data_IF_907530211690
#
_entry.id   IF_907530211690
#
_cell.length_a   1.000
_cell.length_b   1.000
_cell.length_c   1.000
_cell.angle_alpha   90.00
_cell.angle_beta   90.00
_cell.angle_gamma   90.00
#
_symmetry.space_group_name_H-M   'P 1'
#
loop_
_entity.id
_entity.type
_entity.pdbx_description
1 polymer ?
#
# COMPACT_ATOMS: atom_id res chain seq x y z
N UNK A 1 19.98 -26.55 -2.90
CA UNK A 1 19.10 -25.89 -3.65
C UNK A 1 19.60 -25.55 -4.87
N UNK A 2 18.19 -25.60 -5.64
CA UNK A 2 18.60 -25.54 -7.19
C UNK A 2 18.41 -24.24 -7.79
N UNK A 3 18.63 -24.26 -8.55
CA UNK A 3 18.23 -22.98 -9.65
C UNK A 3 18.16 -23.00 -11.20
N UNK A 4 17.42 -22.30 -11.53
CA UNK A 4 17.43 -22.37 -13.35
C UNK A 4 17.58 -20.54 -13.58
N UNK A 5 17.63 -20.27 -14.60
CA UNK A 5 17.32 -18.94 -15.35
C UNK A 5 15.97 -19.12 -16.05
N UNK A 6 15.07 -17.86 -16.13
CA UNK A 6 13.72 -18.07 -17.29
C UNK A 6 14.00 -17.52 -18.19
N UNK A 7 13.89 -17.05 -19.14
CA UNK A 7 13.95 -16.19 -20.07
C UNK A 7 15.02 -15.44 -20.14
N UNK A 8 16.12 -15.68 -19.61
CA UNK A 8 17.48 -14.74 -19.45
C UNK A 8 17.37 -13.64 -18.65
N UNK A 9 16.39 -13.28 -18.05
CA UNK A 9 16.28 -12.13 -17.06
C UNK A 9 15.36 -12.33 -15.93
N UNK A 10 14.82 -14.10 -15.33
CA UNK A 10 14.38 -14.19 -14.21
C UNK A 10 15.57 -15.68 -13.53
N UNK A 11 14.85 -15.63 -12.25
CA UNK A 11 15.80 -16.29 -11.52
C UNK A 11 15.03 -17.13 -10.78
N UNK A 12 14.60 -18.71 -10.77
CA UNK A 12 14.43 -19.15 -9.89
C UNK A 12 14.49 -20.21 -9.29
N UNK A 13 14.89 -20.17 -7.65
CA UNK A 13 15.28 -20.75 -6.84
C UNK A 13 14.81 -21.64 -6.25
N UNK A 14 14.96 -23.06 -5.24
CA UNK A 14 13.77 -23.43 -5.11
C UNK A 14 14.71 -24.99 -3.82
N UNK A 15 14.09 -25.16 -3.00
CA UNK A 15 14.44 -26.00 -1.79
C UNK A 15 13.04 -27.31 -2.26
N UNK A 16 13.14 -28.74 -0.82
CA UNK A 16 12.65 -28.72 -0.55
C UNK A 16 10.96 -28.13 0.37
N UNK A 17 11.18 -27.35 0.50
CA UNK A 17 10.55 -26.70 1.37
C UNK A 17 9.56 -25.11 0.80
N UNK A 18 10.40 -24.27 -0.05
CA UNK A 18 10.31 -23.24 -0.76
C UNK A 18 10.53 -22.89 -2.27
N UNK A 19 9.60 -21.81 -2.77
CA UNK A 19 9.89 -21.85 -4.40
C UNK A 19 10.15 -20.43 -4.46
N UNK A 20 11.40 -19.69 -5.22
CA UNK A 20 10.88 -18.48 -5.29
C UNK A 20 11.87 -18.07 -6.86
N UNK A 21 10.91 -16.91 -6.91
CA UNK A 21 10.68 -16.31 -8.30
C UNK A 21 11.47 -14.49 -8.48
N UNK A 22 12.63 -14.58 -9.03
CA UNK A 22 13.07 -13.03 -9.06
C UNK A 22 13.34 -12.29 -10.18
N UNK A 23 13.27 -11.27 -10.15
CA UNK A 23 13.86 -10.48 -11.88
C UNK A 23 12.50 -9.67 -11.99
N UNK A 24 13.03 -8.67 -13.02
CA UNK A 24 13.70 -9.08 -14.05
C UNK A 24 15.06 -8.72 -13.49
N UNK A 25 16.40 -9.33 -14.04
CA UNK A 25 17.60 -8.70 -14.02
C UNK A 25 18.20 -8.82 -15.01
N UNK A 26 19.62 -7.89 -15.47
CA UNK A 26 20.56 -8.23 -16.75
C UNK A 26 21.35 -9.43 -16.51
N UNK A 27 21.78 -10.43 -17.57
CA UNK A 27 22.80 -11.07 -16.70
C UNK A 27 23.98 -11.38 -16.12
N UNK A 28 25.02 -9.72 -15.89
CA UNK A 28 26.05 -9.38 -14.91
C UNK A 28 25.15 -9.43 -13.59
N UNK A 29 23.68 -9.34 -13.51
CA UNK A 29 23.48 -9.30 -11.70
C UNK A 29 22.59 -10.58 -11.41
N UNK A 30 22.43 -11.63 -12.52
CA UNK A 30 21.61 -12.97 -12.27
C UNK A 30 23.08 -13.70 -10.63
N UNK A 31 23.88 -13.53 -11.01
CA UNK A 31 24.88 -14.44 -10.12
C UNK A 31 24.57 -13.79 -8.84
N UNK A 32 24.55 -12.26 -8.74
CA UNK A 32 24.08 -11.86 -7.25
C UNK A 32 22.65 -12.01 -6.59
N UNK A 33 21.82 -12.05 -8.07
CA UNK A 33 20.35 -12.47 -7.38
C UNK A 33 20.57 -14.07 -7.02
N UNK A 34 21.06 -14.84 -7.39
CA UNK A 34 20.80 -16.20 -7.17
C UNK A 34 21.86 -16.33 -5.33
N UNK A 35 22.82 -15.69 -5.11
CA UNK A 35 22.83 -15.41 -4.05
C UNK A 35 22.09 -15.07 -2.74
N UNK A 36 21.32 -13.79 -3.56
CA UNK A 36 20.42 -13.08 -2.53
C UNK A 36 18.85 -14.42 -2.22
N UNK A 37 18.65 -15.37 -3.24
CA UNK A 37 17.68 -16.09 -3.15
C UNK A 37 17.99 -17.25 -2.15
N UNK A 38 19.49 -17.34 -2.41
CA UNK A 38 19.82 -18.43 -1.39
C UNK A 38 20.29 -18.16 0.29
N UNK A 39 19.95 -16.77 0.41
CA UNK A 39 20.04 -16.25 1.64
C UNK A 39 18.73 -16.57 1.96
N UNK A 40 17.47 -16.05 1.47
CA UNK A 40 15.72 -16.24 1.95
C UNK A 40 16.06 -17.43 1.87
N UNK A 41 15.92 -18.76 0.96
CA UNK A 41 15.62 -20.19 0.72
C UNK A 41 16.43 -20.53 2.53
N UNK A 42 17.81 -20.02 3.06
CA UNK A 42 18.11 -20.27 3.98
C UNK A 42 17.56 -19.51 5.56
N UNK A 43 16.69 -18.72 5.47
CA UNK A 43 16.18 -17.77 6.44
C UNK A 43 15.30 -18.82 7.45
N UNK A 44 15.57 -18.89 8.75
CA UNK A 44 14.84 -19.39 9.65
C UNK A 44 13.49 -18.56 10.25
N UNK A 45 12.72 -19.20 10.91
CA UNK A 45 11.41 -18.26 11.05
C UNK A 45 11.96 -17.39 11.84
N UNK A 46 12.79 -17.08 12.44
CA UNK A 46 13.49 -15.65 13.15
C UNK A 46 13.74 -14.44 12.47
N UNK A 47 14.76 -14.84 11.09
CA UNK A 47 14.77 -14.33 10.45
C UNK A 47 14.17 -13.89 9.10
N UNK A 48 12.92 -14.58 8.86
CA UNK A 48 12.52 -14.01 8.12
C UNK A 48 11.26 -12.69 8.29
N UNK A 49 10.25 -12.92 7.01
CA UNK A 49 9.30 -11.87 7.29
C UNK A 49 8.18 -11.90 8.65
N UNK A 50 7.98 -13.22 8.93
CA UNK A 50 6.81 -13.88 9.88
C UNK A 50 7.60 -13.18 11.32
N UNK A 51 8.99 -13.25 11.85
CA UNK A 51 9.04 -12.33 12.89
C UNK A 51 8.82 -10.86 12.54
N UNK A 52 8.38 -10.29 11.87
CA UNK A 52 8.42 -8.80 11.34
C UNK A 52 6.69 -8.39 11.71
N UNK A 53 6.90 -7.16 12.68
CA UNK A 53 5.61 -6.78 12.92
C UNK A 53 4.63 -6.31 11.81
N UNK A 54 5.44 -5.98 10.24
CA UNK A 54 3.94 -5.84 9.09
C UNK A 54 3.57 -7.30 8.94
N UNK A 55 4.43 -8.53 8.85
CA UNK A 55 3.79 -9.64 9.11
C UNK A 55 2.44 -10.32 10.25
N UNK A 56 2.91 -9.66 11.34
CA UNK A 56 2.12 -9.84 12.36
C UNK A 56 0.75 -8.61 12.08
N UNK A 57 0.59 -7.86 11.84
CA UNK A 57 -0.68 -6.97 11.08
C UNK A 57 -1.20 -7.78 10.19
N UNK A 58 -0.52 -8.41 9.12
CA UNK A 58 -1.01 -9.09 7.52
C UNK A 58 -1.99 -9.99 8.29
N UNK A 59 -1.30 -11.14 9.10
CA UNK A 59 -1.58 -12.27 9.79
C UNK A 59 -2.82 -11.62 10.50
N UNK A 60 -3.31 -10.95 10.97
CA UNK A 60 -4.17 -10.29 12.16
C UNK A 60 -5.69 -10.15 11.04
N UNK A 61 -5.51 -9.96 9.61
CA UNK A 61 -6.75 -9.63 8.53
C UNK A 61 -7.34 -10.57 8.57
N UNK A 62 -8.78 -11.42 8.97
CA UNK A 62 -9.15 -12.23 8.46
C UNK A 62 -9.92 -11.92 6.46
N UNK A 63 -9.39 -11.78 6.13
CA UNK A 63 -9.68 -11.83 4.61
C UNK A 63 -9.25 -12.89 3.53
N UNK A 64 -10.28 -13.13 2.40
CA UNK A 64 -9.90 -14.07 1.44
C UNK A 64 -8.59 -13.14 0.62
N UNK A 65 -8.03 -12.24 0.59
CA UNK A 65 -7.28 -11.59 -0.07
C UNK A 65 -6.83 -10.10 1.19
N UNK A 66 -5.45 -9.96 1.71
CA UNK A 66 -5.02 -9.36 2.26
C UNK A 66 -3.80 -8.59 1.92
N UNK A 67 -3.42 -7.52 1.87
CA UNK A 67 -2.15 -6.89 1.79
C UNK A 67 -1.69 -5.76 2.54
N UNK A 68 -0.41 -5.72 2.92
CA UNK A 68 0.25 -4.42 3.81
C UNK A 68 1.50 -4.44 3.22
N UNK A 69 1.51 -2.77 3.13
CA UNK A 69 2.81 -1.90 2.04
C UNK A 69 2.71 -0.88 2.98
N UNK A 70 4.31 -0.51 3.12
CA UNK A 70 4.85 0.76 3.13
C UNK A 70 4.84 1.78 1.64
N UNK A 71 4.02 2.74 2.48
CA UNK A 71 3.79 3.97 1.46
C UNK A 71 4.60 4.45 0.47
N UNK A 72 6.45 3.97 1.23
CA UNK A 72 7.38 4.91 0.33
C UNK A 72 7.20 3.55 -0.58
N UNK A 73 6.87 2.33 -0.73
CA UNK A 73 6.54 1.57 -2.14
C UNK A 73 6.22 1.79 -2.95
N UNK A 74 5.06 2.93 -2.79
CA UNK A 74 4.49 3.01 -4.04
C UNK A 74 4.90 3.90 -4.61
N UNK A 75 5.02 4.44 -6.28
CA UNK A 75 5.26 5.64 -7.12
C UNK A 75 4.63 6.58 -6.37
N UNK A 76 5.85 7.70 -6.85
CA UNK A 76 5.99 8.74 -5.85
C UNK A 76 4.27 9.80 -6.01
N UNK A 77 3.62 9.56 -7.11
CA UNK A 77 2.08 10.55 -7.47
C UNK A 77 1.43 9.57 -6.50
N UNK A 78 1.41 8.15 -6.24
CA UNK A 78 0.31 7.40 -5.38
C UNK A 78 0.51 7.86 -3.77
N UNK A 79 1.92 8.45 -3.25
CA UNK A 79 2.26 8.51 -1.56
C UNK A 79 0.83 9.77 -1.18
N UNK A 80 1.07 10.46 -1.66
CA UNK A 80 0.66 11.66 -1.23
C UNK A 80 -0.81 11.35 -0.71
N UNK A 81 -1.85 10.74 -1.11
CA UNK A 81 -3.25 10.56 -0.75
C UNK A 81 -3.10 9.67 0.39
N UNK A 82 -2.14 8.29 1.08
CA UNK A 82 -1.96 7.57 1.86
C UNK A 82 -1.12 8.39 2.88
N UNK A 83 -0.35 9.73 2.57
CA UNK A 83 0.71 10.15 3.91
C UNK A 83 -0.56 11.37 3.80
N UNK A 84 -1.96 11.52 3.80
CA UNK A 84 -2.96 12.99 4.05
C UNK A 84 -3.01 12.95 5.56
N UNK A 85 -2.34 13.80 6.66
CA UNK A 85 -2.72 13.62 7.91
C UNK A 85 -1.12 13.37 8.64
N UNK A 86 -0.06 12.66 8.02
CA UNK A 86 1.16 12.53 8.48
C UNK A 86 1.91 13.98 9.12
N UNK A 87 2.03 14.11 10.37
CA UNK A 87 3.34 15.33 10.79
C UNK A 87 3.90 15.59 9.66
N UNK A 88 4.22 16.85 9.83
CA UNK A 88 5.72 17.75 8.94
C UNK A 88 6.93 16.30 9.33
N UNK A 89 7.34 16.59 8.34
CA UNK A 89 8.89 15.79 8.48
C UNK A 89 8.35 14.12 8.64
N UNK A 90 7.53 13.40 8.84
CA UNK A 90 7.29 12.06 8.42
C UNK A 90 7.67 11.48 7.58
N UNK A 91 8.36 10.20 7.49
CA UNK A 91 8.89 9.84 6.18
C UNK A 91 7.77 8.98 5.78
N UNK A 92 7.47 8.62 4.28
CA UNK A 92 6.68 8.12 4.05
C UNK A 92 6.67 6.44 4.35
N UNK A 93 8.02 6.10 4.35
CA UNK A 93 8.99 4.64 4.92
C UNK A 93 7.69 4.15 6.42
N UNK A 94 7.51 5.48 7.36
CA UNK A 94 6.72 5.45 8.48
C UNK A 94 4.98 5.36 8.22
N UNK A 95 4.86 5.75 7.18
CA UNK A 95 3.12 5.25 6.51
C UNK A 95 3.19 3.92 6.01
N UNK A 96 2.46 3.22 6.22
CA UNK A 96 2.05 1.68 6.46
C UNK A 96 0.02 1.81 5.72
N UNK A 97 0.48 1.04 4.57
CA UNK A 97 -1.04 0.87 4.24
C UNK A 97 -1.52 -0.89 4.45
N UNK A 98 -2.75 -0.95 5.15
CA UNK A 98 -3.46 -2.50 4.93
C UNK A 98 -4.45 -2.12 4.28
N UNK A 99 -5.08 -3.02 3.50
CA UNK A 99 -6.27 -3.34 2.70
C UNK A 99 -6.47 -4.96 2.62
N UNK A 100 -7.69 -5.05 2.39
CA UNK A 100 -8.44 -6.47 2.44
C UNK A 100 -9.65 -6.05 1.75
N UNK A 101 -10.01 -7.34 0.57
CA UNK A 101 -10.74 -7.44 0.03
C UNK A 101 -11.57 -8.85 0.27
N UNK A 102 -12.97 -8.76 0.66
CA UNK A 102 -14.08 -9.16 0.68
C UNK A 102 -14.95 -9.52 -0.14
N UNK A 103 -15.86 -10.71 -0.51
CA UNK A 103 -16.33 -10.98 -1.51
C UNK A 103 -17.80 -11.41 -0.60
N UNK A 104 -18.94 -10.47 -0.31
CA UNK A 104 -20.36 -10.42 0.26
C UNK A 104 -21.60 -10.83 -0.86
N UNK A 105 -22.37 -11.42 -0.79
CA UNK A 105 -23.60 -10.82 -2.08
C UNK A 105 -23.67 -11.06 -2.95
N UNK A 106 -21.98 -11.77 -3.43
CA UNK A 106 -21.60 -11.11 -5.05
C UNK A 106 -21.52 -9.60 -5.24
N UNK A 107 -21.06 -8.95 -4.27
CA UNK A 107 -20.41 -7.53 -4.09
C UNK A 107 -18.79 -7.78 -3.51
N UNK A 108 -17.97 -7.08 -4.45
CA UNK A 108 -16.47 -6.99 -3.84
C UNK A 108 -16.18 -5.77 -2.63
N UNK A 109 -16.33 -6.14 -1.69
CA UNK A 109 -15.70 -4.84 -0.76
C UNK A 109 -14.22 -4.76 -0.33
N UNK A 110 -13.69 -3.86 -0.49
CA UNK A 110 -12.41 -3.49 -0.40
C UNK A 110 -12.47 -2.21 0.51
N UNK A 111 -11.54 -2.77 1.92
CA UNK A 111 -11.09 -2.02 2.76
C UNK A 111 -10.21 -1.67 2.62
N UNK A 112 -9.48 -0.13 3.33
CA UNK A 112 -8.01 -0.01 2.96
C UNK A 112 -7.78 1.16 4.28
N UNK A 113 -6.73 0.99 5.18
CA UNK A 113 -6.83 1.86 6.02
C UNK A 113 -5.13 2.03 6.21
N UNK A 114 -4.51 3.43 6.77
CA UNK A 114 -3.51 4.06 6.52
C UNK A 114 -3.00 3.66 8.51
N UNK A 115 -1.88 3.65 8.80
CA UNK A 115 -1.29 3.36 10.21
C UNK A 115 -0.18 3.44 10.01
N UNK A 116 0.45 3.73 11.28
CA UNK A 116 2.38 3.60 11.80
C UNK A 116 2.30 3.03 12.85
N UNK A 117 3.49 2.56 12.89
CA UNK A 117 4.05 2.13 14.03
C UNK A 117 4.86 2.80 14.95
N UNK A 118 5.12 4.14 14.54
CA UNK A 118 5.28 5.44 15.36
C UNK A 118 3.99 6.08 16.12
N UNK A 119 3.83 6.15 17.58
CA UNK A 119 2.40 6.10 17.88
C UNK A 119 1.94 7.39 17.41
N UNK A 120 2.85 8.94 17.72
CA UNK A 120 2.49 10.44 16.80
C UNK A 120 2.44 9.94 15.89
N UNK A 121 3.26 9.46 14.64
CA UNK A 121 2.28 9.50 13.16
C UNK A 121 1.13 8.75 13.02
N UNK A 122 0.95 7.31 14.09
CA UNK A 122 -0.64 6.87 13.97
C UNK A 122 -1.09 7.63 14.33
N UNK A 123 -1.65 7.98 15.71
CA UNK A 123 -2.56 9.33 15.93
C UNK A 123 -2.94 10.28 15.28
N UNK A 124 -2.17 10.78 14.42
CA UNK A 124 -2.10 11.75 13.71
C UNK A 124 -2.87 11.46 12.10
N UNK A 125 -2.31 10.57 11.64
CA UNK A 125 -3.52 9.24 10.69
C UNK A 125 -4.99 9.42 11.49
N UNK A 126 -5.20 8.82 12.11
CA UNK A 126 -6.27 8.86 12.99
C UNK A 126 -6.83 10.16 13.09
N UNK A 127 -6.42 11.14 13.30
CA UNK A 127 -7.21 12.20 13.82
C UNK A 127 -7.77 12.87 12.30
N UNK A 128 -6.48 12.52 10.76
CA UNK A 128 -7.25 12.67 9.63
C UNK A 128 -7.99 12.18 9.08
N UNK A 129 -8.04 10.86 9.38
CA UNK A 129 -9.57 10.40 9.28
C UNK A 129 -10.66 10.87 9.35
N UNK A 130 -11.01 11.25 10.95
CA UNK A 130 -12.12 12.00 10.76
C UNK A 130 -12.62 12.91 10.26
N UNK A 131 -11.74 13.59 9.25
CA UNK A 131 -12.60 14.46 8.48
C UNK A 131 -13.33 13.65 7.22
N UNK A 132 -13.65 12.42 6.96
CA UNK A 132 -14.47 11.31 6.18
C UNK A 132 -15.58 11.74 6.82
N UNK A 133 -16.85 11.57 6.48
CA UNK A 133 -17.98 11.29 6.62
C UNK A 133 -18.86 9.96 5.69
N UNK A 134 -19.93 9.62 6.12
CA UNK A 134 -20.63 8.49 5.45
C UNK A 134 -21.06 9.70 3.96
N UNK A 135 -21.18 8.46 2.93
CA UNK A 135 -21.67 9.21 1.62
C UNK A 135 -23.02 9.45 2.14
N UNK A 136 -23.42 10.31 1.86
CA UNK A 136 -25.26 10.27 1.79
C UNK A 136 -25.85 10.51 0.08
N UNK A 137 -27.12 9.69 0.10
CA UNK A 137 -27.64 8.86 -1.26
C UNK A 137 -27.87 9.50 -1.89
N UNK A 138 -27.67 10.92 -1.73
CA UNK A 138 -28.39 12.00 -2.81
C UNK A 138 -27.56 12.26 -4.36
N UNK A 139 -26.26 11.91 -3.52
CA UNK A 139 -25.41 12.09 -4.66
C UNK A 139 -25.25 10.86 -5.86
N UNK A 140 -25.45 9.57 -5.17
CA UNK A 140 -25.26 8.59 -5.78
C UNK A 140 -26.12 8.34 -6.71
N UNK A 141 -27.78 8.45 -6.25
CA UNK A 141 -29.12 8.59 -7.31
C UNK A 141 -28.85 9.80 -8.44
N UNK A 142 -27.63 10.60 -8.65
CA UNK A 142 -27.07 10.79 -10.00
C UNK A 142 -26.30 10.54 -11.20
N UNK A 143 -25.82 9.09 -10.93
CA UNK A 143 -25.42 8.51 -11.45
C UNK A 143 -26.08 8.03 -12.55
N UNK A 144 -25.45 8.10 -13.86
CA UNK A 144 -26.65 7.78 -14.78
C UNK A 144 -26.15 5.69 -14.58
N UNK A 145 -26.89 5.11 -15.00
CA UNK A 145 -27.32 3.70 -15.10
C UNK A 145 -26.51 2.89 -15.37
N UNK A 146 -25.67 3.43 -16.70
CA UNK A 146 -24.41 3.17 -17.46
C UNK A 146 -23.34 3.60 -17.16
N UNK A 147 -22.98 3.77 -16.04
CA UNK A 147 -21.73 4.68 -15.29
C UNK A 147 -20.94 3.32 -14.99
N UNK A 148 -19.71 2.96 -15.38
CA UNK A 148 -18.66 1.97 -15.47
C UNK A 148 -18.44 2.17 -14.23
N UNK A 149 -17.96 3.33 -13.67
CA UNK A 149 -17.49 3.47 -12.08
C UNK A 149 -17.88 5.14 -11.68
N UNK A 150 -18.09 5.49 -10.13
CA UNK A 150 -18.08 6.15 -9.62
C UNK A 150 -17.44 6.93 -8.23
N UNK A 151 -16.59 7.60 -8.23
CA UNK A 151 -16.13 7.97 -6.84
C UNK A 151 -16.52 8.98 -6.39
N UNK A 152 -16.78 8.54 -5.37
CA UNK A 152 -17.78 9.98 -3.99
C UNK A 152 -16.77 9.75 -2.66
N UNK A 153 -16.90 11.26 -2.70
CA UNK A 153 -16.13 11.88 -1.56
C UNK A 153 -16.62 12.77 -0.32
N UNK A 154 -17.02 12.63 0.28
CA UNK A 154 -17.57 13.42 1.34
C UNK A 154 -16.50 13.85 2.83
N UNK A 155 -16.43 14.86 2.98
CA UNK A 155 -15.45 15.23 3.65
C UNK A 155 -15.82 17.00 4.19
N UNK A 156 -15.30 16.91 5.78
CA UNK A 156 -15.41 18.08 6.39
C UNK A 156 -14.43 18.81 5.75
N UNK A 157 -14.89 19.73 4.89
CA UNK A 157 -14.36 20.95 4.22
C UNK A 157 -13.33 21.66 4.90
N UNK A 158 -13.99 22.54 6.18
CA UNK A 158 -13.06 23.04 7.55
C UNK A 158 -11.83 22.23 8.03
N UNK A 159 -12.20 21.13 8.33
CA UNK A 159 -10.66 20.42 8.69
C UNK A 159 -9.87 19.31 7.57
N UNK A 160 -10.02 19.72 6.28
CA UNK A 160 -9.64 18.61 5.20
C UNK A 160 -8.81 19.95 4.25
N UNK A 161 -9.29 21.06 4.51
CA UNK A 161 -8.26 22.42 3.61
C UNK A 161 -7.26 22.77 4.18
N UNK A 162 -6.66 22.36 5.51
CA UNK A 162 -5.76 22.72 6.59
C UNK A 162 -4.71 21.67 6.11
N UNK A 163 -5.38 20.57 6.27
CA UNK A 163 -4.63 19.20 5.83
C UNK A 163 -3.95 19.21 4.37
N UNK A 164 -4.69 19.52 3.34
CA UNK A 164 -3.99 19.97 2.40
C UNK A 164 -3.12 20.96 2.05
N UNK A 165 -3.54 21.87 2.67
CA UNK A 165 -2.54 23.03 2.36
C UNK A 165 -0.80 22.43 3.02
N UNK A 166 -0.84 21.56 3.75
CA UNK A 166 0.11 20.99 4.85
C UNK A 166 0.70 20.09 4.30
N UNK A 167 0.11 19.23 3.16
CA UNK A 167 1.14 18.28 2.18
C UNK A 167 1.47 18.81 0.63
N UNK A 168 2.51 18.55 0.82
CA UNK A 168 3.33 19.21 -0.73
C UNK A 168 2.65 18.38 -1.89
N UNK A 169 2.75 17.01 -1.91
CA UNK A 169 2.21 16.11 -2.68
C UNK A 169 0.67 16.72 -3.49
N UNK A 170 -0.24 16.86 -2.52
CA UNK A 170 -1.17 17.76 -2.48
C UNK A 170 -0.94 19.00 -2.96
N UNK A 171 -0.29 19.56 -2.75
CA UNK A 171 -0.02 21.18 -3.63
C UNK A 171 0.26 20.68 -5.56
N UNK A 172 1.42 20.21 -5.13
CA UNK A 172 1.90 19.75 -6.60
C UNK A 172 1.07 19.40 -7.48
N UNK A 173 -0.22 18.26 -7.19
CA UNK A 173 -1.07 18.10 -8.20
C UNK A 173 -2.26 19.09 -8.18
N UNK A 174 -2.55 20.00 -7.35
CA UNK A 174 -3.33 21.12 -7.51
C UNK A 174 -2.49 21.97 -8.73
N UNK A 175 -1.12 22.63 -8.17
CA UNK A 175 -0.71 23.37 -9.23
C UNK A 175 -0.70 22.61 -10.36
N UNK A 176 -0.66 21.30 -10.43
CA UNK A 176 -0.80 20.90 -12.13
C UNK A 176 -2.06 20.80 -12.64
N UNK A 177 -3.03 21.09 -11.82
CA UNK A 177 -4.48 20.83 -12.06
C UNK A 177 -4.61 22.51 -12.88
N UNK A 178 -3.93 22.99 -12.27
CA UNK A 178 -4.29 24.90 -12.68
C UNK A 178 -3.07 25.64 -13.95
N UNK A 179 -2.67 24.68 -13.89
CA UNK A 179 -1.79 24.84 -15.38
C UNK A 179 -2.28 24.06 -16.49
N UNK A 180 -2.88 23.09 -16.18
CA UNK A 180 -4.05 22.46 -17.39
C UNK A 180 -4.68 23.24 -17.98
#
# INVERSE_FOLDING_TARGET
FHFTVLKDTWVAGWSDQAFLVMGPVTADAQAALQQQISQYLKQDENEGIMSSRLYAKLDSIDAPMSMVAQAAALPEQFVAPFTLGAPKGADASQVLIAAEMNIKAQVMHINGETFSFNSRVNEALKAAHKIYRPIQGKYISAMPRDAMMGMFLNVDGQKFLPLMQSNKGIQALLTGINTA
#
